data_IF_464403174799
#
_entry.id   IF_464403174799
#
_cell.length_a   1.000
_cell.length_b   1.000
_cell.length_c   1.000
_cell.angle_alpha   90.00
_cell.angle_beta   90.00
_cell.angle_gamma   90.00
#
_symmetry.space_group_name_H-M   'P 1'
#
loop_
_entity.id
_entity.type
_entity.pdbx_description
1 polymer ?
#
# COMPACT_ATOMS: atom_id res chain seq x y z
N UNK A 1 9.73 -16.98 -16.83
CA UNK A 1 8.76 -17.42 -15.89
C UNK A 1 8.18 -16.88 -15.51
N UNK A 2 7.23 -17.93 -14.06
CA UNK A 2 6.85 -16.71 -13.01
C UNK A 2 7.72 -16.46 -11.81
N UNK A 3 9.01 -16.71 -12.12
CA UNK A 3 9.98 -16.48 -10.93
C UNK A 3 10.43 -14.71 -11.01
N UNK A 4 10.83 -15.35 -12.67
CA UNK A 4 11.22 -13.46 -13.26
C UNK A 4 10.20 -12.41 -13.14
N UNK A 5 9.08 -12.89 -13.32
CA UNK A 5 7.82 -11.97 -13.22
C UNK A 5 7.64 -11.18 -11.80
N UNK A 6 8.28 -12.25 -10.65
CA UNK A 6 7.98 -11.93 -9.52
C UNK A 6 8.61 -11.04 -8.87
N UNK A 7 10.18 -11.06 -9.61
CA UNK A 7 11.32 -10.03 -9.68
C UNK A 7 10.90 -8.66 -9.92
N UNK A 8 10.73 -8.97 -11.13
CA UNK A 8 10.53 -7.53 -11.69
C UNK A 8 9.53 -6.65 -11.10
N UNK A 9 8.26 -7.25 -10.94
CA UNK A 9 7.08 -6.45 -10.08
C UNK A 9 7.23 -6.34 -8.79
N UNK A 10 8.51 -6.89 -8.22
CA UNK A 10 9.11 -6.75 -6.59
C UNK A 10 9.71 -5.49 -6.43
N UNK A 11 10.46 -5.10 -7.79
CA UNK A 11 11.60 -4.33 -8.04
C UNK A 11 10.77 -2.90 -8.52
N UNK A 12 9.79 -3.31 -9.58
CA UNK A 12 9.31 -1.97 -9.73
C UNK A 12 8.00 -1.30 -8.61
N UNK A 13 7.74 -2.08 -7.63
CA UNK A 13 6.96 -1.62 -6.48
C UNK A 13 8.03 -1.20 -5.66
N UNK A 14 9.04 -1.25 -5.61
CA UNK A 14 9.71 -1.12 -4.45
C UNK A 14 10.60 0.39 -4.71
N UNK A 15 10.86 0.61 -6.08
CA UNK A 15 11.91 1.49 -6.57
C UNK A 15 11.74 2.53 -7.93
N UNK A 16 10.39 1.65 -8.63
CA UNK A 16 10.38 2.38 -9.84
C UNK A 16 10.08 4.37 -9.85
N UNK A 17 10.83 4.52 -10.39
CA UNK A 17 10.65 6.70 -10.47
C UNK A 17 9.17 6.73 -11.09
N UNK A 18 8.22 6.29 -11.69
CA UNK A 18 6.81 5.93 -11.77
C UNK A 18 5.96 5.90 -10.91
N UNK A 19 5.41 6.67 -10.05
CA UNK A 19 4.21 5.92 -8.87
C UNK A 19 2.85 5.55 -9.67
N UNK A 20 2.86 5.46 -10.40
CA UNK A 20 1.72 4.93 -11.27
C UNK A 20 2.35 3.46 -11.47
N UNK A 21 3.50 3.44 -12.15
CA UNK A 21 4.65 2.11 -12.15
C UNK A 21 4.37 1.33 -10.94
N UNK A 22 4.68 2.10 -10.00
CA UNK A 22 4.96 1.06 -8.26
C UNK A 22 3.50 0.44 -8.35
N UNK A 23 2.46 1.41 -7.99
CA UNK A 23 1.52 0.93 -7.92
C UNK A 23 0.66 -0.11 -8.20
N UNK A 24 1.10 -0.24 -10.03
CA UNK A 24 0.44 -1.35 -10.68
C UNK A 24 1.19 -2.50 -10.12
N UNK A 25 2.17 -2.08 -9.69
CA UNK A 25 3.46 -3.55 -9.46
C UNK A 25 2.75 -4.11 -8.18
N UNK A 26 1.89 -3.06 -7.61
CA UNK A 26 1.76 -3.31 -6.06
C UNK A 26 0.39 -4.43 -6.49
N UNK A 27 -0.70 -3.66 -7.63
CA UNK A 27 -1.52 -4.86 -7.85
C UNK A 27 -1.36 -6.01 -8.20
N UNK A 28 -0.45 -6.34 -9.02
CA UNK A 28 -0.32 -7.36 -9.65
C UNK A 28 0.40 -8.60 -8.45
N UNK A 29 0.93 -7.74 -8.04
CA UNK A 29 1.63 -8.44 -6.73
C UNK A 29 0.71 -8.85 -5.79
N UNK A 30 -0.24 -8.42 -5.15
CA UNK A 30 -1.69 -8.31 -5.07
C UNK A 30 -2.56 -9.79 -5.60
N UNK A 31 -2.95 -9.68 -6.57
CA UNK A 31 -3.45 -10.33 -7.67
C UNK A 31 -2.75 -11.67 -7.61
N UNK A 32 -1.71 -11.89 -8.07
CA UNK A 32 -0.91 -12.79 -8.10
C UNK A 32 -0.07 -13.64 -7.13
N UNK A 33 -0.17 -13.17 -5.95
CA UNK A 33 0.68 -13.59 -4.65
C UNK A 33 -0.59 -13.95 -3.25
N UNK A 34 -1.60 -13.24 -3.16
CA UNK A 34 -2.24 -12.70 -1.97
C UNK A 34 -2.64 -13.83 -1.01
N UNK A 35 -2.22 -15.18 -1.66
CA UNK A 35 -1.95 -16.23 -0.58
C UNK A 35 -0.61 -16.58 0.39
N UNK A 36 0.57 -16.17 -0.30
CA UNK A 36 1.93 -15.99 -0.02
C UNK A 36 1.90 -15.35 1.42
N UNK A 37 2.73 -15.91 2.42
CA UNK A 37 3.08 -15.24 4.02
C UNK A 37 3.43 -14.24 4.00
N UNK A 38 4.51 -14.02 2.73
CA UNK A 38 5.35 -12.79 2.42
C UNK A 38 4.47 -10.99 2.02
N UNK A 39 3.52 -11.48 1.59
CA UNK A 39 3.12 -10.08 0.68
C UNK A 39 2.65 -9.62 1.67
N UNK A 40 2.18 -9.97 3.20
CA UNK A 40 1.35 -8.71 3.96
C UNK A 40 2.64 -7.90 4.65
N UNK A 41 3.67 -8.28 4.70
CA UNK A 41 4.63 -7.78 5.45
C UNK A 41 5.26 -6.49 3.76
N UNK A 42 5.62 -7.65 2.67
CA UNK A 42 5.21 -6.53 1.18
C UNK A 42 5.04 -5.52 0.96
N UNK A 43 3.54 -5.66 1.58
CA UNK A 43 2.54 -4.31 1.70
C UNK A 43 2.74 -3.44 2.58
N UNK A 44 3.06 -3.81 3.79
CA UNK A 44 3.03 -2.70 5.02
C UNK A 44 4.29 -1.96 4.64
N UNK A 45 5.41 -2.47 4.15
CA UNK A 45 6.35 -1.70 3.90
C UNK A 45 6.11 -1.11 2.88
N UNK A 46 5.57 -1.23 1.65
CA UNK A 46 4.61 -0.36 1.03
C UNK A 46 3.50 0.79 1.30
N UNK A 47 3.03 0.95 2.79
CA UNK A 47 2.44 1.96 3.27
C UNK A 47 3.43 2.36 4.12
N UNK A 48 4.18 1.65 5.00
CA UNK A 48 5.28 2.53 6.11
C UNK A 48 6.51 3.11 5.15
N UNK A 49 6.76 2.60 3.98
CA UNK A 49 8.37 2.65 3.87
C UNK A 49 9.53 2.44 5.10
N UNK A 50 9.88 1.37 5.37
CA UNK A 50 11.14 0.67 6.34
C UNK A 50 12.12 0.97 5.60
N UNK A 51 13.24 1.98 5.56
CA UNK A 51 14.78 1.77 5.67
C UNK A 51 15.22 2.71 6.79
N UNK A 52 16.91 2.14 6.73
CA UNK A 52 17.26 2.38 8.04
C UNK A 52 17.61 3.55 8.49
N UNK A 53 17.31 4.39 7.66
CA UNK A 53 17.60 6.06 7.77
C UNK A 53 16.49 6.81 7.29
N UNK A 54 15.22 6.41 8.21
CA UNK A 54 14.32 7.68 8.01
C UNK A 54 13.73 8.15 6.72
N UNK A 55 13.16 7.96 6.19
CA UNK A 55 12.24 8.62 5.19
C UNK A 55 10.94 7.72 5.52
N UNK A 56 9.72 7.91 6.51
CA UNK A 56 8.61 7.19 6.73
C UNK A 56 7.61 6.55 5.71
N UNK A 57 7.23 7.53 4.41
CA UNK A 57 6.91 6.68 3.55
C UNK A 57 7.04 6.88 2.70
N UNK A 58 6.66 5.73 1.48
CA UNK A 58 7.00 5.81 0.11
C UNK A 58 6.91 7.20 -0.53
N UNK A 59 8.10 7.59 -1.27
CA UNK A 59 8.31 9.38 -1.73
C UNK A 59 7.15 9.02 -3.22
N UNK A 60 6.21 9.33 -2.24
CA UNK A 60 5.05 10.36 -3.89
C UNK A 60 4.46 11.65 -3.07
N UNK A 61 4.82 12.54 -3.72
CA UNK A 61 4.11 14.08 -3.63
C UNK A 61 3.02 14.00 -4.72
N UNK A 62 1.89 13.84 -4.48
CA UNK A 62 0.74 14.54 -5.75
C UNK A 62 1.08 15.73 -6.28
N UNK A 63 0.99 15.71 -7.32
CA UNK A 63 1.43 16.64 -8.51
C UNK A 63 -0.07 17.17 -8.79
N UNK A 64 -1.08 16.18 -9.54
CA UNK A 64 -2.52 16.10 -9.41
C UNK A 64 -3.62 15.43 -8.80
N UNK A 65 -4.68 16.36 -9.06
CA UNK A 65 -5.35 15.30 -8.19
C UNK A 65 -5.45 13.44 -8.63
N UNK A 66 -5.24 13.44 -10.26
CA UNK A 66 -5.42 12.05 -10.75
C UNK A 66 -3.79 11.82 -10.32
N UNK A 67 -2.94 11.59 -9.79
CA UNK A 67 -2.23 10.82 -9.52
C UNK A 67 -2.28 9.27 -8.62
N UNK A 68 -1.55 8.37 -9.26
CA UNK A 68 -2.08 7.24 -8.20
C UNK A 68 -1.22 7.16 -7.19
N UNK A 69 -1.47 7.32 -5.82
CA UNK A 69 -0.46 7.28 -4.66
C UNK A 69 -0.58 5.53 -4.25
N UNK A 70 0.92 4.94 -4.64
CA UNK A 70 1.04 3.69 -4.19
C UNK A 70 1.07 3.45 -2.80
N UNK A 71 0.58 3.71 -1.93
CA UNK A 71 0.62 3.67 -0.84
C UNK A 71 -0.95 3.43 -0.66
N UNK A 72 -1.72 4.09 -1.24
CA UNK A 72 -3.22 3.74 -1.48
C UNK A 72 -3.56 2.13 -2.28
N UNK A 73 -2.54 1.94 -3.67
CA UNK A 73 -2.78 0.37 -3.88
C UNK A 73 -2.23 -0.28 -2.68
N UNK A 74 -1.10 -0.42 -1.72
CA UNK A 74 -1.16 -1.31 -1.02
C UNK A 74 -2.13 -1.37 0.23
N UNK A 75 -2.69 0.01 0.31
CA UNK A 75 -3.67 -0.17 1.62
C UNK A 75 -5.37 -0.81 1.07
N UNK A 76 -5.37 -0.49 -0.45
CA UNK A 76 -6.49 -1.32 -1.09
C UNK A 76 -6.21 -2.62 -1.11
N UNK A 77 -5.24 -3.65 -1.43
CA UNK A 77 -4.62 -4.64 -1.36
C UNK A 77 -4.34 -5.29 0.24
N UNK A 78 -4.24 -4.57 1.01
CA UNK A 78 -4.68 -4.99 2.05
C UNK A 78 -6.05 -5.37 2.95
N UNK A 79 -6.68 -4.39 2.12
CA UNK A 79 -8.29 -4.52 2.90
C UNK A 79 -8.77 -5.28 2.04
N UNK A 80 -8.55 -5.72 0.70
CA UNK A 80 -9.40 -6.77 0.38
C UNK A 80 -8.58 -8.31 0.63
N UNK A 81 -7.20 -8.09 0.81
CA UNK A 81 -6.88 -9.92 0.89
C UNK A 81 -6.66 -10.24 2.39
N UNK A 82 -6.08 -8.97 3.29
CA UNK A 82 -5.98 -9.00 5.28
C UNK A 82 -7.17 -7.90 5.77
N UNK A 83 -8.16 -8.31 5.27
CA UNK A 83 -9.29 -7.25 6.29
C UNK A 83 -9.26 -7.62 7.83
N UNK A 84 -8.92 -9.19 8.12
CA UNK A 84 -8.73 -9.85 9.28
C UNK A 84 -7.32 -9.28 9.76
N UNK A 85 -7.09 -9.19 9.33
CA UNK A 85 -5.61 -8.98 9.84
C UNK A 85 -5.28 -8.26 11.10
N UNK A 86 -4.59 -8.98 12.60
CA UNK A 86 -4.85 -7.80 13.52
C UNK A 86 -4.45 -6.30 13.43
N UNK A 87 -3.66 -5.98 12.75
CA UNK A 87 -2.86 -4.95 12.56
C UNK A 87 -3.43 -4.52 11.53
N UNK A 88 -4.19 -4.21 10.22
CA UNK A 88 -5.01 -3.39 9.46
C UNK A 88 -4.88 -2.37 10.15
N UNK A 89 -6.45 -2.44 11.45
CA UNK A 89 -7.09 -1.17 11.56
C UNK A 89 -5.72 -0.20 12.00
N UNK A 90 -5.22 -0.29 12.80
CA UNK A 90 -3.52 0.07 13.43
C UNK A 90 -2.92 0.59 12.38
N UNK A 91 -2.62 0.38 11.12
CA UNK A 91 -2.02 0.93 9.91
C UNK A 91 -3.09 1.88 9.19
N UNK A 92 -4.33 1.27 9.29
CA UNK A 92 -4.99 2.60 8.42
C UNK A 92 -5.08 3.68 9.54
N UNK A 93 -5.27 3.37 11.04
CA UNK A 93 -5.10 5.00 11.95
C UNK A 93 -3.56 5.72 11.59
N UNK A 94 -2.99 4.77 11.49
CA UNK A 94 -1.52 5.95 11.22
C UNK A 94 -1.24 6.22 10.45
N UNK A 95 -2.11 5.78 9.04
CA UNK A 95 -2.13 6.59 7.77
C UNK A 95 -3.07 8.03 7.79
N UNK A 96 -4.17 7.45 8.59
CA UNK A 96 -5.36 8.71 8.56
C UNK A 96 -4.94 9.98 8.90
N UNK A 97 -3.97 9.45 10.26
CA UNK A 97 -3.33 10.88 11.18
C UNK A 97 -2.24 11.40 10.61
N UNK A 98 -1.11 10.47 9.51
CA UNK A 98 -0.38 10.96 9.76
C UNK A 98 0.80 10.96 8.20
N UNK A 99 -0.33 10.19 7.37
CA UNK A 99 0.22 10.44 5.92
C UNK A 99 0.37 11.91 5.30
N UNK A 100 1.47 12.14 4.63
CA UNK A 100 1.38 13.08 3.98
C UNK A 100 0.13 13.74 3.22
N UNK A 101 0.17 12.87 2.49
CA UNK A 101 -0.76 12.99 1.38
C UNK A 101 -2.36 13.00 1.86
N UNK A 102 -2.92 14.48 1.41
CA UNK A 102 -4.71 14.39 1.99
C UNK A 102 -5.37 13.74 1.49
N UNK A 103 -5.15 13.09 0.69
CA UNK A 103 -6.53 12.57 -0.11
C UNK A 103 -5.83 11.10 0.43
N UNK A 104 -5.19 10.54 0.60
CA UNK A 104 -5.30 9.55 1.15
C UNK A 104 -5.59 9.35 2.43
N UNK A 105 -5.40 10.49 3.33
CA UNK A 105 -5.83 10.60 4.83
C UNK A 105 -7.30 10.32 4.53
N UNK A 106 -7.80 11.24 3.85
CA UNK A 106 -9.13 10.81 3.73
C UNK A 106 -10.23 9.63 2.56
N UNK A 107 -9.20 8.60 2.09
CA UNK A 107 -9.75 7.63 1.63
C UNK A 107 -9.60 6.84 2.92
N UNK A 108 -8.40 7.03 3.86
CA UNK A 108 -8.46 5.71 4.69
C UNK A 108 -9.38 6.02 6.08
N UNK A 109 -9.94 7.28 6.23
CA UNK A 109 -10.96 7.86 7.29
C UNK A 109 -12.26 7.03 7.10
N UNK A 110 -12.70 7.34 5.50
CA UNK A 110 -13.78 6.72 5.01
C UNK A 110 -13.87 4.54 5.28
N UNK A 111 -12.84 4.36 4.65
CA UNK A 111 -12.48 3.17 4.94
C UNK A 111 -12.63 2.76 6.30
N UNK A 112 -12.15 3.29 7.31
CA UNK A 112 -12.20 3.08 8.92
C UNK A 112 -13.58 3.32 9.46
N UNK A 113 -14.86 4.26 8.06
CA UNK A 113 -15.94 4.56 9.34
C UNK A 113 -16.78 3.59 8.11
N UNK A 114 -16.35 2.51 7.11
CA UNK A 114 -16.96 1.62 6.27
C UNK A 114 -16.56 0.36 7.51
N UNK A 115 -15.38 -0.30 8.29
CA UNK A 115 -15.52 -1.38 9.03
C UNK A 115 -15.84 -1.30 10.28
N UNK A 116 -16.08 0.04 10.61
CA UNK A 116 -16.74 0.13 12.27
C UNK A 116 -18.24 0.27 11.85
N UNK A 117 -18.79 0.77 10.48
CA UNK A 117 -20.22 0.11 10.36
C UNK A 117 -20.85 -1.30 9.95
N UNK A 118 -19.99 -2.15 9.83
CA UNK A 118 -19.95 -3.62 9.61
C UNK A 118 -20.12 -4.59 10.97
N UNK A 119 -19.36 -4.02 11.98
CA UNK A 119 -19.19 -4.67 13.25
C UNK A 119 -20.34 -4.53 14.67
#
# INVERSE_FOLDING_TARGET
>A
DQRDTLALLQQWARSDTDSRVRGKAIEQLAQGWHDQPWLWEFLCVRVAALSEHRILHDPFERKKSSDDNPRQAALKAILEYYPNHSQTRSLLQDRADHDSDPQLREFVQEELARLSSLS
#
